data_IF_759242898114
#
_entry.id   IF_759242898114
#
_cell.length_a   1.000
_cell.length_b   1.000
_cell.length_c   1.000
_cell.angle_alpha   90.00
_cell.angle_beta   90.00
_cell.angle_gamma   90.00
#
_symmetry.space_group_name_H-M   'P 1'
#
loop_
_entity.id
_entity.type
_entity.pdbx_description
1 polymer ?
#
# COMPACT_ATOMS: atom_id res chain seq x y z
N UNK A 1 -13.94 -5.77 -12.52
CA UNK A 1 -14.12 -4.49 -11.86
C UNK A 1 -13.88 -5.24 -10.48
N UNK A 2 -12.38 -4.53 -10.28
CA UNK A 2 -12.11 -4.71 -8.74
C UNK A 2 -11.90 -3.61 -7.78
N UNK A 3 -12.01 -3.75 -6.33
CA UNK A 3 -12.15 -2.65 -5.81
C UNK A 3 -10.37 -2.71 -5.06
N UNK A 4 -9.42 -1.62 -5.49
CA UNK A 4 -8.20 -1.90 -5.13
C UNK A 4 -7.63 -0.48 -4.14
N UNK A 5 -7.32 -0.84 -2.84
CA UNK A 5 -7.01 0.58 -1.99
C UNK A 5 -4.93 0.46 -1.76
N UNK A 6 -4.35 1.18 -2.25
CA UNK A 6 -3.40 1.41 -2.34
C UNK A 6 -2.97 1.86 -1.08
N UNK A 7 -2.21 1.71 0.02
CA UNK A 7 -1.53 1.91 0.88
C UNK A 7 0.05 2.78 0.73
N UNK A 8 -0.01 4.53 0.62
CA UNK A 8 1.11 5.17 0.24
C UNK A 8 0.56 5.61 -1.08
N UNK A 9 0.95 7.05 -1.01
CA UNK A 9 0.96 7.82 -1.68
C UNK A 9 2.02 8.39 -2.64
N UNK A 10 3.41 7.71 -2.24
CA UNK A 10 4.35 7.80 -2.80
C UNK A 10 4.34 7.15 -4.38
N UNK A 11 5.50 7.30 -5.52
CA UNK A 11 5.23 7.66 -6.57
C UNK A 11 5.16 5.92 -6.81
N UNK A 12 5.65 4.75 -6.29
CA UNK A 12 5.68 3.60 -6.51
C UNK A 12 3.64 3.71 -6.55
N UNK A 13 3.47 3.45 -5.17
CA UNK A 13 2.05 3.71 -5.32
C UNK A 13 1.12 4.16 -6.68
N UNK A 14 1.55 4.97 -6.68
CA UNK A 14 1.34 6.27 -7.54
C UNK A 14 1.13 5.65 -8.86
N UNK A 15 1.78 5.00 -9.37
CA UNK A 15 2.50 4.99 -10.59
C UNK A 15 2.19 3.44 -11.24
N UNK A 16 1.29 2.32 -10.16
CA UNK A 16 0.96 1.45 -10.16
C UNK A 16 -0.43 1.58 -9.88
N UNK A 17 -1.11 2.75 -9.46
CA UNK A 17 -2.35 2.95 -9.43
C UNK A 17 -3.26 2.87 -11.44
N UNK A 18 -2.46 3.88 -12.17
CA UNK A 18 -2.54 4.14 -13.51
C UNK A 18 -2.74 2.96 -14.31
N UNK A 19 -2.05 1.63 -14.60
CA UNK A 19 -2.68 0.70 -15.42
C UNK A 19 -3.72 -0.03 -14.46
N UNK A 20 -4.14 0.15 -13.38
CA UNK A 20 -5.30 -0.48 -12.84
C UNK A 20 -6.66 0.73 -12.91
N UNK A 21 -6.20 2.03 -13.25
CA UNK A 21 -7.50 2.49 -14.00
C UNK A 21 -7.61 1.95 -14.92
N UNK A 22 -6.68 2.07 -15.99
CA UNK A 22 -6.27 1.48 -17.52
C UNK A 22 -7.53 0.58 -17.56
N UNK A 23 -7.82 -0.62 -16.45
CA UNK A 23 -8.25 -1.56 -16.90
C UNK A 23 -9.40 -1.77 -15.98
N UNK A 24 -9.64 -0.56 -16.29
CA UNK A 24 -11.39 -0.40 -14.99
C UNK A 24 -11.82 -0.81 -13.61
N UNK A 25 -10.40 -0.47 -13.21
CA UNK A 25 -10.36 -1.18 -11.73
C UNK A 25 -10.97 0.36 -11.12
N UNK A 26 -11.66 0.20 -9.59
CA UNK A 26 -11.91 1.42 -9.03
C UNK A 26 -10.72 0.97 -7.62
N UNK A 27 -9.90 2.69 -8.03
CA UNK A 27 -8.37 2.66 -7.21
C UNK A 27 -8.68 3.82 -6.27
N UNK A 28 -8.36 3.35 -5.13
CA UNK A 28 -8.71 4.20 -3.86
C UNK A 28 -7.41 4.38 -3.24
N UNK A 29 -5.82 5.50 -3.39
CA UNK A 29 -5.04 5.90 -2.23
C UNK A 29 -5.31 6.19 -1.27
N UNK A 30 -4.49 5.89 -0.10
CA UNK A 30 -4.56 6.40 0.84
C UNK A 30 -3.34 6.48 1.54
N UNK A 31 -3.15 7.83 1.92
CA UNK A 31 -1.74 8.05 2.98
C UNK A 31 -1.51 6.97 3.87
N UNK A 32 -0.20 7.26 4.63
CA UNK A 32 0.10 6.75 5.56
C UNK A 32 0.26 7.63 6.51
N UNK A 33 -0.15 7.70 7.87
CA UNK A 33 -0.22 9.03 8.72
C UNK A 33 1.11 9.78 8.53
N UNK A 34 2.17 9.74 7.65
CA UNK A 34 3.51 10.48 7.30
C UNK A 34 3.14 11.28 6.10
N UNK A 35 2.18 10.92 5.65
CA UNK A 35 1.81 11.58 4.22
C UNK A 35 0.55 12.69 4.15
N UNK A 36 -0.06 12.90 5.38
CA UNK A 36 -1.01 13.89 5.29
C UNK A 36 -0.60 15.37 4.22
N UNK A 37 0.39 15.73 4.87
CA UNK A 37 0.72 17.50 4.53
C UNK A 37 0.93 17.05 2.74
N UNK A 38 1.81 15.74 2.45
CA UNK A 38 2.00 15.96 1.19
C UNK A 38 0.53 15.72 -0.07
N UNK A 39 -0.16 14.47 0.77
CA UNK A 39 -1.50 14.49 -0.02
C UNK A 39 -2.29 16.00 -0.07
N UNK A 40 -2.20 16.62 0.53
CA UNK A 40 -2.48 18.01 0.99
C UNK A 40 -2.17 19.17 -0.60
N UNK A 41 -0.63 18.84 -0.40
CA UNK A 41 0.02 19.23 -1.19
C UNK A 41 -0.56 18.97 -2.79
N UNK A 42 -0.43 17.74 -3.64
CA UNK A 42 -0.99 16.93 -4.25
C UNK A 42 -2.26 17.50 -4.58
N UNK A 43 -3.30 17.42 -3.72
CA UNK A 43 -4.97 18.21 -4.05
C UNK A 43 -4.76 19.55 -4.84
N UNK A 44 -3.76 20.34 -3.99
CA UNK A 44 -3.68 21.58 -3.90
C UNK A 44 -3.11 22.50 -5.54
N UNK A 45 -1.96 21.59 -6.22
CA UNK A 45 -1.21 21.26 -7.58
C UNK A 45 -2.33 20.33 -8.48
N UNK A 46 -3.28 20.38 -8.47
CA UNK A 46 -4.08 19.75 -9.44
C UNK A 46 -3.88 18.47 -9.52
N UNK A 47 -3.53 17.33 -8.65
CA UNK A 47 -3.23 16.14 -8.58
C UNK A 47 -1.75 16.19 -9.45
N UNK A 48 -0.86 16.84 -9.54
CA UNK A 48 0.61 16.74 -10.23
C UNK A 48 1.65 16.26 -9.47
N UNK A 49 2.01 14.76 -9.05
CA UNK A 49 2.58 14.13 -8.56
C UNK A 49 4.43 15.03 -8.39
N UNK A 50 4.79 15.44 -7.93
CA UNK A 50 5.88 15.55 -7.71
C UNK A 50 7.29 14.92 -8.56
N UNK A 51 7.19 13.66 -7.66
CA UNK A 51 8.03 12.07 -8.13
C UNK A 51 7.60 11.46 -9.56
N UNK A 52 6.80 11.96 -9.82
CA UNK A 52 6.14 11.25 -11.51
C UNK A 52 6.42 12.37 -11.98
N UNK A 53 6.46 13.49 -11.98
CA UNK A 53 5.98 14.86 -12.71
C UNK A 53 4.89 14.40 -13.73
N UNK A 54 3.98 13.93 -12.87
CA UNK A 54 2.33 13.16 -13.79
C UNK A 54 1.17 13.45 -13.42
N UNK A 55 0.30 14.27 -13.48
CA UNK A 55 -1.03 14.83 -13.21
C UNK A 55 -1.64 13.14 -13.17
N UNK A 56 -2.16 13.23 -11.72
CA UNK A 56 -2.91 11.97 -10.94
C UNK A 56 -4.38 12.20 -12.26
N UNK A 57 -5.23 11.51 -12.21
CA UNK A 57 -6.37 10.66 -12.72
C UNK A 57 -7.26 10.92 -11.60
N UNK A 58 -8.39 12.12 -12.03
CA UNK A 58 -9.57 12.45 -10.98
C UNK A 58 -10.31 11.04 -10.63
N UNK A 59 -10.21 10.03 -11.67
CA UNK A 59 -10.84 8.64 -11.61
C UNK A 59 -10.13 8.51 -9.87
N UNK A 60 -8.84 8.38 -9.90
CA UNK A 60 -8.05 7.93 -8.65
C UNK A 60 -8.37 8.93 -7.54
N UNK A 61 -9.02 7.79 -6.70
CA UNK A 61 -9.74 9.05 -5.21
C UNK A 61 -8.23 8.54 -4.69
N UNK A 62 -7.41 10.32 -4.29
CA UNK A 62 -6.62 10.11 -2.60
C UNK A 62 -7.50 10.66 -1.66
N UNK A 63 -6.49 9.51 -0.55
CA UNK A 63 -7.31 9.82 0.83
C UNK A 63 -6.13 10.45 1.79
N UNK A 64 -6.21 11.12 3.08
CA UNK A 64 -5.71 11.02 3.65
C UNK A 64 -5.38 10.22 4.75
N UNK A 65 -4.87 9.78 6.09
CA UNK A 65 -4.59 8.99 6.71
C UNK A 65 -5.91 8.91 7.60
N UNK A 66 -6.55 9.67 7.79
CA UNK A 66 -7.96 9.48 8.31
C UNK A 66 -9.09 8.46 8.16
N UNK A 67 -8.69 8.32 6.63
CA UNK A 67 -9.96 7.48 5.88
C UNK A 67 -9.47 6.10 5.74
N UNK A 68 -8.04 5.97 6.41
CA UNK A 68 -7.34 4.43 5.87
C UNK A 68 -8.26 3.74 6.63
N UNK A 69 -9.02 3.58 7.91
CA UNK A 69 -9.50 2.15 8.60
C UNK A 69 -11.07 2.32 7.54
N UNK A 70 -11.56 3.11 7.36
CA UNK A 70 -13.10 3.13 6.32
C UNK A 70 -12.85 2.31 4.92
N UNK A 71 -11.81 3.10 4.52
CA UNK A 71 -11.35 2.65 3.06
C UNK A 71 -11.04 1.00 3.60
N UNK A 72 -10.54 0.87 4.13
CA UNK A 72 -9.58 -0.84 4.58
C UNK A 72 -11.27 -1.96 4.84
N UNK A 73 -12.09 -1.37 5.72
CA UNK A 73 -12.49 -1.94 6.17
C UNK A 73 -14.25 -2.16 5.13
N UNK A 74 -14.04 -1.80 4.39
CA UNK A 74 -15.06 -1.37 3.17
C UNK A 74 -14.30 -3.03 2.46
N UNK A 75 -15.90 -3.41 1.07
CA UNK A 75 -15.44 -4.44 0.25
C UNK A 75 -14.48 -4.41 -0.10
N UNK A 76 -12.99 -4.38 0.14
CA UNK A 76 -11.99 -4.55 -0.47
C UNK A 76 -11.19 -5.90 -1.17
N UNK A 77 -11.13 -5.87 -2.65
CA UNK A 77 -10.73 -7.12 -3.11
C UNK A 77 -9.13 -7.10 -3.34
N UNK A 78 -8.26 -6.32 -3.64
CA UNK A 78 -6.77 -6.01 -2.75
C UNK A 78 -6.44 -5.17 -2.32
N UNK A 79 -5.60 -5.29 -1.15
CA UNK A 79 -4.29 -4.07 -0.24
C UNK A 79 -3.25 -4.14 -1.34
N UNK A 80 -2.66 -2.65 -1.62
CA UNK A 80 -1.77 -2.70 -2.49
C UNK A 80 -0.80 -2.16 -1.36
N UNK A 81 0.32 -2.48 -0.96
CA UNK A 81 1.20 -1.68 -0.17
C UNK A 81 2.35 -1.05 -0.95
N UNK A 82 2.52 0.13 -1.13
CA UNK A 82 2.98 1.11 -2.07
C UNK A 82 3.95 2.01 -0.64
N UNK A 83 4.57 1.75 0.08
CA UNK A 83 5.17 2.33 1.53
C UNK A 83 6.60 1.98 1.08
N UNK A 84 7.78 2.52 1.84
CA UNK A 84 8.81 2.22 2.03
C UNK A 84 9.19 0.58 3.28
N UNK A 85 10.21 0.17 2.66
CA UNK A 85 10.94 -1.22 3.59
C UNK A 85 10.46 -0.81 5.66
N UNK A 86 10.72 0.35 6.04
CA UNK A 86 10.65 1.05 7.26
C UNK A 86 8.78 0.96 7.61
N UNK A 87 8.26 1.01 6.61
CA UNK A 87 6.79 1.36 6.89
C UNK A 87 6.08 -0.18 7.15
N UNK A 88 7.23 -1.61 6.89
CA UNK A 88 6.99 -2.91 7.12
C UNK A 88 5.65 -2.88 8.26
N UNK A 89 6.93 -2.73 9.75
CA UNK A 89 6.36 -2.71 10.70
C UNK A 89 5.10 -2.32 11.09
N UNK A 90 4.99 -1.41 10.65
CA UNK A 90 3.68 0.18 11.24
C UNK A 90 2.55 -0.88 10.29
N UNK A 91 2.86 -0.80 8.90
CA UNK A 91 1.62 -1.98 8.43
C UNK A 91 1.26 -2.92 8.75
N UNK A 92 1.70 -3.86 9.29
CA UNK A 92 1.40 -5.00 9.85
C UNK A 92 0.43 -4.79 11.08
N UNK A 93 1.38 -3.70 11.69
CA UNK A 93 0.49 -3.39 13.29
C UNK A 93 -0.90 -2.80 12.73
N UNK A 94 -1.15 -2.26 11.65
CA UNK A 94 -2.50 -1.66 11.35
C UNK A 94 -3.31 -2.36 11.30
N UNK A 95 -2.71 -3.37 10.03
CA UNK A 95 -3.55 -4.53 9.22
C UNK A 95 -3.99 -5.47 10.43
N UNK A 96 -3.44 -5.71 11.43
CA UNK A 96 -3.45 -6.37 12.34
C UNK A 96 -4.66 -6.51 13.21
N UNK A 97 -5.23 -4.69 13.60
CA UNK A 97 -5.71 -4.56 14.29
C UNK A 97 -7.71 -4.52 13.72
N UNK A 98 -6.94 -3.88 12.44
CA UNK A 98 -8.24 -3.97 11.88
C UNK A 98 -8.61 -5.43 10.96
N UNK A 99 -8.08 -6.61 10.86
CA UNK A 99 -8.72 -7.85 10.70
C UNK A 99 -8.50 -8.45 11.76
N UNK A 100 -8.55 -8.52 13.25
CA UNK A 100 -8.59 -9.31 14.58
C UNK A 100 -9.59 -10.42 13.80
N UNK A 101 -10.61 -9.85 14.31
CA UNK A 101 -12.01 -11.01 13.90
C UNK A 101 -12.22 -11.25 12.07
N UNK A 102 -11.80 -10.83 11.30
CA UNK A 102 -12.04 -11.19 9.94
C UNK A 102 -10.70 -11.12 9.04
N UNK A 103 -10.99 -11.64 7.22
CA UNK A 103 -9.67 -12.16 6.89
C UNK A 103 -9.32 -11.06 6.17
N UNK A 104 -8.07 -11.06 6.33
CA UNK A 104 -7.18 -9.90 5.27
C UNK A 104 -7.50 -10.24 3.50
N UNK A 105 -7.85 -8.94 3.10
CA UNK A 105 -8.16 -9.54 1.60
C UNK A 105 -6.41 -9.79 0.93
N UNK A 106 -6.10 -9.90 -0.31
CA UNK A 106 -5.35 -10.40 -0.80
C UNK A 106 -4.14 -9.24 -1.08
N UNK A 107 -2.73 -9.45 -0.36
CA UNK A 107 -1.93 -8.64 -0.50
C UNK A 107 -0.96 -7.94 -1.44
N UNK A 108 -0.56 -7.19 -2.01
CA UNK A 108 0.26 -7.03 -3.50
C UNK A 108 1.17 -5.80 -2.52
N UNK A 109 2.54 -6.73 -2.49
CA UNK A 109 3.47 -5.96 -1.88
C UNK A 109 4.58 -4.71 -3.08
N UNK A 110 4.17 -3.81 -3.32
CA UNK A 110 5.72 -3.10 -4.22
C UNK A 110 6.87 -2.59 -3.50
N UNK A 111 6.54 -2.86 -2.28
CA UNK A 111 8.23 -2.55 -1.54
C UNK A 111 8.87 -3.63 -1.78
N UNK A 112 10.15 -3.47 -2.15
CA UNK A 112 11.31 -3.97 -2.35
C UNK A 112 12.22 -4.06 -1.59
N UNK A 113 13.79 -5.54 -1.21
CA UNK A 113 14.69 -5.21 -0.72
C UNK A 113 14.46 -6.51 0.24
N UNK A 114 15.87 -6.29 1.41
CA UNK A 114 15.88 -7.05 2.44
C UNK A 114 15.56 -6.70 3.99
N UNK A 115 15.10 -7.91 4.90
CA UNK A 115 15.67 -7.75 6.06
C UNK A 115 16.51 -8.24 6.70
N UNK A 116 16.65 -8.18 7.64
CA UNK A 116 17.72 -8.79 8.78
C UNK A 116 17.03 -9.44 9.62
N UNK A 117 16.93 -10.72 9.91
CA UNK A 117 16.02 -11.25 10.73
C UNK A 117 17.07 -12.54 11.22
N UNK A 118 17.09 -12.58 13.00
CA UNK A 118 17.87 -13.83 13.64
C UNK A 118 19.91 -14.02 13.00
N UNK A 119 19.86 -12.63 12.24
CA UNK A 119 21.03 -12.87 11.31
C UNK A 119 21.52 -13.47 10.25
N UNK A 120 19.98 -13.46 9.70
CA UNK A 120 20.05 -14.15 7.86
C UNK A 120 19.41 -13.40 7.56
N UNK A 121 19.18 -12.82 5.96
CA UNK A 121 17.86 -12.14 5.00
C UNK A 121 17.15 -12.79 5.25
N UNK A 122 16.01 -12.24 4.98
CA UNK A 122 14.90 -12.73 4.91
C UNK A 122 14.18 -11.36 3.45
N UNK A 123 13.43 -12.09 3.04
CA UNK A 123 12.11 -11.37 2.19
C UNK A 123 11.41 -10.17 2.90
N UNK A 124 11.13 -9.02 2.25
CA UNK A 124 9.93 -8.18 3.12
C UNK A 124 8.71 -8.70 2.83
N UNK A 125 8.41 -9.95 2.27
CA UNK A 125 6.84 -10.80 2.07
C UNK A 125 7.22 -11.84 3.24
N UNK A 126 7.87 -12.20 3.67
CA UNK A 126 8.69 -13.19 4.42
C UNK A 126 8.55 -12.28 6.19
N UNK A 127 8.95 -11.35 6.04
CA UNK A 127 9.36 -10.14 7.25
C UNK A 127 7.50 -9.59 7.26
N UNK A 128 6.54 -9.50 6.38
CA UNK A 128 5.52 -9.66 7.05
C UNK A 128 4.69 -10.30 6.94
N UNK A 129 4.54 -11.50 6.69
CA UNK A 129 3.82 -12.83 6.88
C UNK A 129 4.73 -13.13 8.02
N UNK A 130 5.42 -12.77 9.08
CA UNK A 130 5.86 -13.33 10.34
C UNK A 130 5.18 -12.36 11.19
N UNK A 131 5.48 -10.99 10.68
CA UNK A 131 4.52 -10.00 11.48
C UNK A 131 3.47 -9.83 11.76
N UNK A 132 2.87 -10.43 10.77
CA UNK A 132 1.16 -10.67 11.04
C UNK A 132 0.90 -11.82 11.90
N UNK A 133 1.78 -12.83 11.52
CA UNK A 133 1.61 -14.36 12.13
C UNK A 133 1.87 -14.14 14.16
N UNK A 134 2.78 -13.19 14.10
CA UNK A 134 2.92 -12.57 15.30
C UNK A 134 2.16 -12.05 16.10
N UNK A 135 1.13 -11.40 15.15
CA UNK A 135 0.14 -11.21 15.48
C UNK A 135 -1.30 -11.40 15.85
N UNK A 136 -0.81 -12.97 15.76
CA UNK A 136 -2.38 -13.96 15.64
C UNK A 136 -3.34 -13.79 14.10
N UNK A 137 -2.70 -12.96 13.28
CA UNK A 137 -3.19 -13.14 11.92
C UNK A 137 -2.45 -14.56 11.16
N UNK A 138 -3.34 -15.64 10.96
CA UNK A 138 -2.75 -16.71 10.08
C UNK A 138 -3.60 -16.72 8.54
N UNK A 139 -3.04 -17.06 7.67
CA UNK A 139 -3.09 -17.36 6.15
C UNK A 139 -3.70 -16.64 6.03
N UNK A 140 -2.59 -14.88 5.75
CA UNK A 140 -2.60 -14.35 4.68
C UNK A 140 -1.96 -14.86 3.06
N UNK A 141 -2.50 -14.04 2.45
CA UNK A 141 -2.57 -14.23 0.60
C UNK A 141 -1.69 -12.93 0.31
N UNK A 142 -0.61 -12.78 0.29
CA UNK A 142 0.52 -11.75 -0.05
C UNK A 142 1.72 -12.32 -1.11
N UNK A 143 1.55 -11.04 -2.48
CA UNK A 143 2.41 -11.43 -3.25
C UNK A 143 3.34 -10.03 -3.46
N UNK A 144 4.32 -10.39 -4.29
CA UNK A 144 4.85 -8.82 -4.29
C UNK A 144 5.64 -8.94 -5.41
N UNK A 145 5.94 -8.01 -6.36
CA UNK A 145 6.68 -7.45 -7.55
C UNK A 145 7.91 -7.15 -7.16
N UNK A 146 8.65 -8.33 -8.07
CA UNK A 146 10.08 -8.45 -8.18
C UNK A 146 10.64 -8.26 -9.39
N UNK A 147 12.03 -7.76 -9.03
CA UNK A 147 12.90 -7.45 -10.58
C UNK A 147 13.43 -5.80 -9.79
N UNK A 148 14.69 -5.49 -10.75
CA UNK A 148 15.66 -4.36 -11.00
C UNK A 148 14.55 -3.27 -11.57
N UNK A 149 13.85 -2.78 -9.87
CA UNK A 149 12.99 -1.35 -10.91
C UNK A 149 13.59 -0.30 -9.95
N UNK A 150 14.41 0.52 -10.60
CA UNK A 150 14.81 1.76 -10.24
C UNK A 150 13.80 2.84 -10.69
N UNK A 151 13.77 3.65 -9.40
CA UNK A 151 12.78 4.99 -9.50
C UNK A 151 13.50 5.90 -9.90
N UNK A 152 14.07 6.44 -11.63
CA UNK A 152 14.42 7.32 -11.81
C UNK A 152 13.57 8.63 -12.11
#
# INVERSE_FOLDING_TARGET
>A
MAKIVIIGAGAMGTAFALPCLDNNHDINIVGTHLENDFIEELKNSNNLHPGLNTQIPQEIKIFKFEKFEELLKSNVDLIVLGISSKGIEWVSDQLSKLYKSTKIPKLLMLTKGLSVYNNQYELLVDKLERLLAEREIKKVDISAVGGPCLAT
#
